data_IF_529536773460
#
_entry.id   IF_529536773460
#
_cell.length_a   1.000
_cell.length_b   1.000
_cell.length_c   1.000
_cell.angle_alpha   90.00
_cell.angle_beta   90.00
_cell.angle_gamma   90.00
#
_symmetry.space_group_name_H-M   'P 1'
#
loop_
_entity.id
_entity.type
_entity.pdbx_description
1 polymer ?
#
# COMPACT_ATOMS: atom_id res chain seq x y z
N UNK A 1 -10.07 4.71 -33.05
CA UNK A 1 -9.42 5.13 -31.60
C UNK A 1 -9.46 6.56 -31.19
N UNK A 2 -10.59 7.28 -30.61
CA UNK A 2 -9.98 8.59 -30.44
C UNK A 2 -9.11 8.76 -29.68
N UNK A 3 -8.17 10.27 -30.77
CA UNK A 3 -7.08 10.71 -30.74
C UNK A 3 -7.23 11.56 -29.34
N UNK A 4 -5.98 10.89 -28.11
CA UNK A 4 -6.44 11.75 -26.80
C UNK A 4 -6.16 13.20 -26.74
N UNK A 5 -5.34 13.20 -28.35
CA UNK A 5 -5.25 15.36 -27.78
C UNK A 5 -5.32 15.61 -29.80
N UNK A 6 -6.37 16.57 -29.86
CA UNK A 6 -6.84 17.20 -31.29
C UNK A 6 -5.72 18.45 -32.04
N UNK A 7 -5.55 18.75 -31.18
CA UNK A 7 -4.06 19.43 -31.60
C UNK A 7 -2.64 19.56 -30.99
N UNK A 8 -1.46 19.70 -31.36
CA UNK A 8 -0.39 20.35 -30.89
C UNK A 8 -0.65 21.00 -29.65
N UNK A 9 -0.77 22.02 -29.92
CA UNK A 9 -1.04 23.32 -28.82
C UNK A 9 -2.15 22.54 -27.57
N UNK A 10 -2.71 21.94 -27.92
CA UNK A 10 -3.34 21.20 -26.01
C UNK A 10 -2.51 20.05 -25.48
N UNK A 11 -1.74 19.24 -26.69
CA UNK A 11 -0.81 18.31 -25.75
C UNK A 11 -0.24 18.93 -25.27
N UNK A 12 0.69 20.02 -25.65
CA UNK A 12 1.62 21.49 -25.13
C UNK A 12 1.28 21.72 -23.87
N UNK A 13 -0.24 22.58 -24.01
CA UNK A 13 -1.10 22.54 -22.64
C UNK A 13 -0.96 21.58 -21.66
N UNK A 14 -1.83 20.40 -21.93
CA UNK A 14 -1.47 19.62 -20.71
C UNK A 14 -0.09 18.83 -20.19
N UNK A 15 0.49 18.79 -21.16
CA UNK A 15 2.01 18.83 -20.43
C UNK A 15 3.05 19.45 -19.66
N UNK A 16 2.69 21.03 -20.45
CA UNK A 16 3.23 22.24 -19.40
C UNK A 16 2.61 22.19 -18.12
N UNK A 17 1.12 22.28 -17.47
CA UNK A 17 0.29 21.51 -16.97
C UNK A 17 0.70 20.56 -15.90
N UNK A 18 1.28 19.31 -16.22
CA UNK A 18 1.43 17.90 -15.79
C UNK A 18 2.82 18.36 -15.03
N UNK A 19 3.99 19.28 -15.83
CA UNK A 19 5.03 19.48 -15.37
C UNK A 19 5.48 20.31 -13.96
N UNK A 20 4.53 20.97 -14.27
CA UNK A 20 4.19 22.77 -13.29
C UNK A 20 3.49 21.49 -11.93
N UNK A 21 2.39 21.11 -12.26
CA UNK A 21 2.19 19.68 -10.99
C UNK A 21 3.53 19.11 -10.30
N UNK A 22 4.47 18.48 -11.19
CA UNK A 22 5.51 17.36 -10.62
C UNK A 22 6.32 18.46 -9.81
N UNK A 23 6.97 19.49 -10.62
CA UNK A 23 7.92 20.59 -10.43
C UNK A 23 7.42 20.97 -8.59
N UNK A 24 5.99 21.30 -8.70
CA UNK A 24 5.97 21.77 -7.55
C UNK A 24 5.80 21.16 -6.25
N UNK A 25 5.38 19.38 -6.72
CA UNK A 25 5.46 18.66 -5.49
C UNK A 25 7.23 18.98 -5.63
N UNK A 26 8.39 18.55 -6.25
CA UNK A 26 9.43 18.16 -5.97
C UNK A 26 10.31 19.76 -5.43
N UNK A 27 10.02 20.77 -5.32
CA UNK A 27 9.98 21.77 -4.52
C UNK A 27 10.06 21.58 -3.11
N UNK A 28 8.43 21.10 -2.81
CA UNK A 28 8.02 20.33 -1.61
C UNK A 28 9.41 19.49 -0.75
N UNK A 29 9.39 18.57 -1.75
CA UNK A 29 10.04 17.57 -1.25
C UNK A 29 11.80 18.05 -1.01
N UNK A 30 12.37 18.83 -1.83
CA UNK A 30 13.82 19.18 -1.62
C UNK A 30 13.74 20.36 -0.25
N UNK A 31 12.56 20.86 -0.17
CA UNK A 31 12.43 22.07 0.97
C UNK A 31 12.60 20.67 2.14
N UNK A 32 11.64 19.59 2.47
CA UNK A 32 12.20 19.14 3.44
C UNK A 32 13.13 18.48 3.19
N UNK A 33 14.12 17.78 2.45
CA UNK A 33 15.45 17.36 2.31
C UNK A 33 16.49 18.55 2.77
N UNK A 34 16.00 19.84 2.54
CA UNK A 34 16.50 20.83 3.26
C UNK A 34 16.96 21.09 4.76
N UNK A 35 15.36 21.07 5.45
CA UNK A 35 15.19 21.19 6.68
C UNK A 35 15.78 19.76 7.67
N UNK A 36 16.08 18.58 6.53
CA UNK A 36 16.44 17.23 7.19
C UNK A 36 17.73 17.50 7.60
N UNK A 37 18.54 18.17 6.43
CA UNK A 37 20.13 18.07 6.65
C UNK A 37 20.72 19.38 7.26
N UNK A 38 19.75 20.23 7.63
CA UNK A 38 20.20 21.17 7.97
C UNK A 38 19.87 21.31 9.91
N UNK A 39 19.18 20.24 10.47
CA UNK A 39 19.26 19.73 11.16
C UNK A 39 20.74 19.26 12.06
N UNK A 40 20.94 20.32 13.22
CA UNK A 40 22.75 20.17 13.24
C UNK A 40 22.18 18.67 14.74
N UNK A 41 21.18 18.50 15.08
CA UNK A 41 21.06 17.25 15.88
C UNK A 41 21.24 15.86 15.03
N UNK A 42 20.01 15.00 16.24
CA UNK A 42 19.32 13.64 15.45
C UNK A 42 17.84 14.08 15.15
N UNK A 43 17.16 13.49 14.21
CA UNK A 43 15.53 13.56 13.95
C UNK A 43 15.52 12.33 14.90
N UNK A 44 14.38 12.85 15.48
CA UNK A 44 13.71 11.45 16.16
C UNK A 44 12.34 11.50 15.48
N UNK A 45 12.10 10.10 15.22
CA UNK A 45 11.01 9.92 14.59
C UNK A 45 10.37 8.38 14.69
N UNK A 46 9.14 7.98 14.50
CA UNK A 46 8.52 6.73 14.71
C UNK A 46 8.61 6.33 13.37
N UNK A 47 9.55 5.12 13.39
CA UNK A 47 9.23 4.30 11.98
C UNK A 47 8.31 2.95 11.73
N UNK A 48 7.68 2.55 11.19
CA UNK A 48 7.84 1.05 10.54
C UNK A 48 8.75 0.58 9.84
N UNK A 49 8.84 -0.89 10.37
CA UNK A 49 9.70 -1.85 10.10
C UNK A 49 9.07 -2.47 8.94
N UNK A 50 9.64 -2.19 7.60
CA UNK A 50 9.23 -2.66 5.78
C UNK A 50 9.94 -3.61 5.78
N UNK A 51 11.12 -3.97 6.20
CA UNK A 51 12.14 -5.02 5.75
C UNK A 51 12.70 -5.45 6.94
N UNK A 52 13.62 -6.21 6.86
CA UNK A 52 14.65 -6.46 7.76
C UNK A 52 15.47 -7.67 7.08
N UNK A 53 16.81 -7.77 7.41
CA UNK A 53 17.80 -8.22 6.33
C UNK A 53 19.06 -8.67 7.35
N UNK A 54 19.73 -9.69 7.28
CA UNK A 54 20.95 -9.92 8.01
C UNK A 54 21.82 -9.32 7.40
N UNK A 55 22.69 -8.85 8.13
CA UNK A 55 23.65 -8.23 8.10
C UNK A 55 25.08 -8.74 8.77
N UNK A 56 26.51 -8.67 8.31
CA UNK A 56 27.72 -8.88 9.25
C UNK A 56 27.81 -8.62 10.31
N UNK A 57 29.02 -9.34 11.09
CA UNK A 57 28.80 -9.28 12.57
C UNK A 57 27.50 -9.12 13.72
N UNK A 58 26.50 -9.94 13.09
CA UNK A 58 25.23 -10.50 14.17
C UNK A 58 24.04 -8.90 14.19
N UNK A 59 24.60 -8.07 12.94
CA UNK A 59 23.75 -7.18 12.80
C UNK A 59 22.55 -7.11 12.32
N UNK A 60 21.52 -6.53 12.09
CA UNK A 60 20.58 -6.15 11.16
C UNK A 60 20.80 -5.09 10.65
N UNK A 61 20.19 -4.72 8.81
CA UNK A 61 19.51 -4.13 8.13
C UNK A 61 18.20 -4.05 8.05
N UNK A 62 17.71 -2.99 8.46
CA UNK A 62 16.69 -2.53 9.00
C UNK A 62 16.19 -1.38 7.80
N UNK A 63 15.15 -1.87 6.60
CA UNK A 63 14.56 -1.06 5.61
C UNK A 63 13.26 -0.66 6.76
N UNK A 64 13.37 0.83 6.83
CA UNK A 64 12.32 1.75 7.56
C UNK A 64 11.54 2.95 6.80
N UNK A 65 10.29 2.77 7.43
CA UNK A 65 9.44 3.77 6.50
C UNK A 65 9.33 4.77 7.96
N UNK A 66 9.13 6.37 7.64
CA UNK A 66 8.82 7.35 9.14
C UNK A 66 7.21 7.51 8.61
N UNK A 67 6.85 7.75 9.85
CA UNK A 67 5.23 8.95 9.47
C UNK A 67 5.77 9.86 8.64
N UNK A 68 6.68 10.76 8.64
CA UNK A 68 7.64 11.81 7.72
C UNK A 68 7.79 11.51 6.09
N UNK A 69 7.18 10.04 5.94
CA UNK A 69 6.97 9.84 4.70
C UNK A 69 8.68 9.94 4.16
N UNK A 70 9.50 9.57 5.28
CA UNK A 70 10.96 9.05 4.63
C UNK A 70 11.28 7.93 4.62
N UNK A 71 11.96 7.02 3.76
CA UNK A 71 12.42 5.91 3.41
C UNK A 71 13.68 5.96 3.90
N UNK A 72 14.17 5.51 4.89
CA UNK A 72 15.89 4.73 4.81
C UNK A 72 16.04 3.42 5.54
N UNK A 73 17.70 3.44 5.39
CA UNK A 73 18.25 2.11 5.77
C UNK A 73 19.04 2.27 7.23
N UNK A 74 18.88 1.33 8.34
CA UNK A 74 19.77 1.65 9.16
C UNK A 74 20.10 0.26 9.45
N UNK A 75 21.37 0.41 10.27
CA UNK A 75 21.82 -1.00 10.57
C UNK A 75 21.89 -0.76 12.26
N UNK A 76 21.09 -1.79 12.55
CA UNK A 76 21.34 -2.15 14.21
C UNK A 76 21.32 -3.68 14.51
N UNK A 77 22.21 -3.80 15.74
CA UNK A 77 21.68 -5.25 16.86
C UNK A 77 20.69 -5.22 17.81
N UNK A 78 19.29 -4.34 17.25
CA UNK A 78 18.17 -4.30 17.87
C UNK A 78 17.52 -6.18 17.03
N UNK A 79 17.36 -6.49 18.22
CA UNK A 79 16.72 -8.18 18.09
C UNK A 79 15.47 -7.97 17.20
N UNK A 80 15.40 -8.44 15.88
CA UNK A 80 14.05 -7.57 15.00
C UNK A 80 12.78 -8.90 15.73
N UNK A 81 12.08 -8.35 15.77
CA UNK A 81 10.91 -8.87 16.35
C UNK A 81 9.74 -9.89 15.44
N UNK A 82 9.35 -10.51 16.10
CA UNK A 82 8.54 -11.78 15.60
C UNK A 82 7.40 -11.06 14.00
N UNK A 83 7.01 -10.05 14.42
CA UNK A 83 6.22 -9.47 13.80
C UNK A 83 6.65 -8.18 12.94
N UNK A 84 7.06 -8.64 11.47
CA UNK A 84 7.13 -7.23 10.60
C UNK A 84 5.97 -6.46 10.72
N UNK A 85 5.84 -5.24 10.43
CA UNK A 85 5.26 -3.85 10.73
C UNK A 85 5.26 -3.24 11.83
N UNK A 86 5.86 -3.75 13.07
CA UNK A 86 5.74 -2.78 14.11
C UNK A 86 6.33 -1.34 14.26
N UNK A 87 5.65 -0.29 14.56
CA UNK A 87 6.42 0.38 14.91
C UNK A 87 7.29 1.05 15.31
N UNK A 88 8.30 1.31 15.72
CA UNK A 88 9.82 1.58 16.09
C UNK A 88 10.08 3.08 16.48
N UNK A 89 10.41 3.59 17.99
CA UNK A 89 10.99 5.14 18.03
C UNK A 89 12.63 4.94 17.64
N UNK A 90 13.44 5.81 16.59
CA UNK A 90 14.52 5.44 15.94
C UNK A 90 15.02 7.26 16.44
N UNK A 91 16.44 7.02 16.35
CA UNK A 91 17.43 8.31 16.83
C UNK A 91 18.01 7.75 15.64
N UNK A 92 17.93 9.07 14.29
CA UNK A 92 18.62 8.86 13.36
C UNK A 92 19.34 10.23 12.62
N UNK A 93 20.44 10.32 11.99
CA UNK A 93 21.36 10.95 11.98
C UNK A 93 21.77 10.77 10.06
N UNK A 94 21.04 11.30 8.78
CA UNK A 94 21.17 11.51 7.84
C UNK A 94 22.92 11.65 7.63
N UNK A 95 23.08 10.83 6.56
CA UNK A 95 25.07 11.05 6.32
C UNK A 95 25.46 12.43 5.63
N UNK A 96 26.29 13.14 5.68
CA UNK A 96 26.73 14.15 5.47
C UNK A 96 26.53 14.32 3.71
N UNK A 97 27.16 13.26 3.31
CA UNK A 97 26.79 13.31 2.04
C UNK A 97 25.78 12.42 0.99
N UNK A 98 24.77 12.52 2.00
CA UNK A 98 23.03 12.40 1.21
C UNK A 98 23.10 13.54 0.32
N UNK A 99 22.82 12.79 -1.03
CA UNK A 99 22.42 13.93 -1.87
C UNK A 99 20.68 14.12 -2.30
N UNK A 100 20.00 14.85 -2.70
CA UNK A 100 18.70 14.84 -3.17
C UNK A 100 18.11 13.96 -3.50
N UNK A 101 18.73 12.76 -4.56
CA UNK A 101 18.08 11.72 -5.45
C UNK A 101 19.09 10.74 -4.20
N UNK A 102 19.12 10.64 -3.53
CA UNK A 102 19.17 9.32 -2.17
C UNK A 102 18.15 9.35 -1.54
N UNK A 103 17.36 10.53 -1.17
CA UNK A 103 16.64 10.98 -0.21
C UNK A 103 15.17 10.48 -0.96
N UNK A 104 15.40 10.80 -2.12
CA UNK A 104 14.23 10.22 -3.43
C UNK A 104 14.11 8.73 -3.10
N UNK A 105 15.57 8.04 -3.57
CA UNK A 105 15.14 6.79 -3.36
C UNK A 105 15.59 5.78 -2.10
N UNK A 106 15.45 6.58 -1.27
CA UNK A 106 16.00 5.99 0.44
C UNK A 106 17.20 5.88 0.74
N UNK A 107 17.68 6.51 1.48
CA UNK A 107 19.05 6.41 1.82
C UNK A 107 19.22 6.06 3.53
N UNK A 108 21.14 5.49 3.32
CA UNK A 108 21.28 5.02 4.79
C UNK A 108 21.97 6.10 5.68
N UNK A 109 21.12 5.57 6.73
CA UNK A 109 20.93 6.81 7.60
C UNK A 109 22.05 6.29 8.99
N UNK A 110 22.44 7.05 9.81
CA UNK A 110 23.35 6.59 11.14
C UNK A 110 22.53 6.57 11.92
N UNK A 111 22.21 5.76 13.12
CA UNK A 111 21.42 5.61 13.91
C UNK A 111 21.28 4.72 15.22
N UNK A 112 20.60 5.22 15.78
CA UNK A 112 19.21 3.56 16.88
C UNK A 112 18.45 3.37 16.65
N UNK A 113 17.69 2.04 17.02
CA UNK A 113 16.57 1.72 17.23
C UNK A 113 16.62 1.78 19.14
N UNK A 114 15.35 2.78 19.61
CA UNK A 114 15.52 3.03 20.72
C UNK A 114 14.82 1.98 21.75
N UNK A 115 13.34 1.65 21.29
CA UNK A 115 12.78 0.95 21.38
C UNK A 115 11.49 0.85 20.73
N UNK A 116 10.32 -0.44 20.87
CA UNK A 116 9.42 -0.55 20.48
C UNK A 116 8.31 -0.08 20.48
N UNK A 117 7.28 1.06 19.24
CA UNK A 117 6.08 1.42 19.75
C UNK A 117 5.12 0.17 19.78
N UNK A 118 4.51 0.19 21.12
CA UNK A 118 2.74 -0.39 20.97
C UNK A 118 1.86 0.30 20.09
N UNK A 119 1.84 0.18 19.07
CA UNK A 119 0.64 0.68 18.06
C UNK A 119 -0.78 0.47 18.90
N UNK A 120 -1.21 1.64 18.80
CA UNK A 120 -3.01 1.36 18.75
C UNK A 120 -3.34 0.69 18.57
N UNK A 121 -5.26 -0.27 18.34
CA UNK A 121 -5.15 -0.68 17.23
C UNK A 121 -5.51 -0.97 16.15
N UNK A 122 -4.12 -1.90 15.82
CA UNK A 122 -4.30 -2.09 13.83
C UNK A 122 -5.13 -3.09 13.64
N UNK A 123 -5.77 -3.09 12.82
CA UNK A 123 -7.31 -4.09 12.16
C UNK A 123 -6.41 -5.29 10.96
N UNK A 124 -5.17 -4.62 10.35
CA UNK A 124 -4.12 -5.16 9.76
C UNK A 124 -3.39 -6.22 10.40
N UNK A 125 -3.05 -5.66 11.58
CA UNK A 125 -2.11 -6.40 12.69
C UNK A 125 -3.71 -8.10 13.29
N UNK A 126 -4.54 -7.20 13.50
CA UNK A 126 -5.77 -8.28 13.76
C UNK A 126 -6.03 -9.25 13.39
N UNK A 127 -6.26 -8.93 11.83
CA UNK A 127 -6.45 -10.31 10.59
C UNK A 127 -5.06 -11.12 10.38
N UNK A 128 -3.91 -10.44 10.63
CA UNK A 128 -2.51 -10.88 10.36
C UNK A 128 -2.34 -12.55 11.57
N UNK A 129 -2.57 -11.90 13.02
CA UNK A 129 -2.52 -12.65 14.04
C UNK A 129 -3.83 -13.63 14.08
N UNK A 130 -4.53 -13.79 13.38
CA UNK A 130 -6.22 -13.93 13.16
C UNK A 130 -5.47 -14.96 12.04
N UNK A 131 -4.77 -14.99 11.32
CA UNK A 131 -3.93 -15.97 9.82
C UNK A 131 -3.48 -16.53 10.66
N UNK A 132 -2.49 -16.09 11.42
CA UNK A 132 -1.49 -16.90 12.24
C UNK A 132 -1.74 -18.48 13.13
N UNK A 133 -2.76 -17.77 13.20
CA UNK A 133 -3.90 -18.84 14.56
C UNK A 133 -4.06 -19.83 13.68
N UNK A 134 -4.50 -19.65 12.15
CA UNK A 134 -5.56 -20.43 11.89
C UNK A 134 -3.95 -21.78 10.96
N UNK A 135 -2.90 -21.49 10.35
CA UNK A 135 -2.02 -22.24 9.74
C UNK A 135 -1.08 -22.69 10.44
N UNK A 136 -0.37 -23.97 10.59
CA UNK A 136 1.19 -24.51 10.86
C UNK A 136 1.92 -24.09 10.55
N UNK A 137 1.80 -24.23 9.17
CA UNK A 137 2.66 -23.94 7.98
C UNK A 137 3.26 -22.39 7.74
N UNK A 138 4.87 -22.09 8.37
CA UNK A 138 5.18 -20.72 7.70
C UNK A 138 4.98 -20.07 6.43
N UNK A 139 5.24 -21.26 5.31
CA UNK A 139 5.21 -20.72 3.67
C UNK A 139 3.32 -20.53 3.73
N UNK A 140 2.70 -21.37 4.16
CA UNK A 140 0.70 -20.83 3.92
C UNK A 140 0.88 -19.35 4.65
N UNK A 141 0.86 -19.55 5.54
CA UNK A 141 0.83 -17.97 6.56
C UNK A 141 1.43 -16.64 5.46
N UNK A 142 2.88 -16.73 5.38
CA UNK A 142 3.31 -16.10 4.29
C UNK A 142 2.19 -15.71 2.94
N UNK A 143 2.08 -16.91 2.45
CA UNK A 143 0.92 -16.54 1.53
C UNK A 143 -0.10 -16.17 1.03
N UNK A 144 -1.38 -16.64 2.45
CA UNK A 144 -2.50 -15.65 3.00
C UNK A 144 -2.02 -14.35 3.37
N UNK A 145 -1.06 -14.19 4.17
CA UNK A 145 -0.68 -12.64 4.52
C UNK A 145 -0.51 -11.98 3.18
N UNK A 146 0.48 -11.90 1.99
CA UNK A 146 0.22 -11.71 0.52
C UNK A 146 -0.79 -11.48 -0.06
N UNK A 147 -2.11 -12.69 -0.34
CA UNK A 147 -2.97 -12.34 -1.03
C UNK A 147 -4.10 -11.47 -0.19
N UNK A 148 -4.07 -11.23 1.10
CA UNK A 148 -5.19 -10.77 2.02
C UNK A 148 -4.46 -9.37 2.23
N UNK A 149 -3.38 -9.51 2.92
CA UNK A 149 -3.18 -8.27 3.49
C UNK A 149 -1.48 -7.48 2.80
N UNK A 150 -1.00 -7.99 1.41
CA UNK A 150 -0.85 -7.21 0.50
C UNK A 150 0.90 -6.96 1.39
N UNK A 151 1.51 -8.24 1.82
CA UNK A 151 2.61 -8.58 2.77
C UNK A 151 3.67 -8.64 1.62
N UNK A 152 4.82 -8.51 1.84
CA UNK A 152 5.90 -8.84 0.44
C UNK A 152 6.01 -10.32 1.23
N UNK A 153 5.78 -11.35 0.22
CA UNK A 153 6.17 -12.52 0.13
C UNK A 153 7.39 -12.90 0.38
N UNK A 154 7.80 -14.34 1.03
CA UNK A 154 9.39 -14.57 1.32
C UNK A 154 9.91 -15.08 -0.07
N UNK A 155 11.05 -15.01 -0.22
CA UNK A 155 11.87 -15.67 -0.96
C UNK A 155 11.90 -16.67 -1.79
N UNK A 156 11.86 -17.68 -0.89
CA UNK A 156 11.69 -19.18 -1.34
C UNK A 156 10.23 -19.48 -1.68
N UNK A 157 9.23 -18.69 -1.70
CA UNK A 157 7.97 -18.79 -2.04
C UNK A 157 7.63 -18.08 -3.22
N UNK A 158 8.35 -16.99 -3.45
CA UNK A 158 8.05 -15.97 -4.60
C UNK A 158 8.84 -16.09 -5.65
N UNK A 159 10.14 -17.60 -5.50
CA UNK A 159 10.67 -17.89 -6.22
C UNK A 159 9.74 -19.36 -6.87
N UNK A 160 9.36 -20.25 -5.77
CA UNK A 160 8.42 -21.24 -6.09
C UNK A 160 6.85 -20.74 -7.14
N UNK A 161 6.73 -19.91 -6.72
CA UNK A 161 5.48 -19.29 -7.10
C UNK A 161 5.49 -18.44 -9.23
N UNK A 162 6.86 -18.11 -8.80
CA UNK A 162 7.41 -17.24 -9.98
C UNK A 162 7.85 -18.44 -11.38
N UNK A 163 8.26 -19.71 -10.30
CA UNK A 163 8.06 -21.33 -11.50
C UNK A 163 7.12 -21.47 -11.92
N UNK A 164 6.14 -21.67 -11.25
CA UNK A 164 4.82 -21.97 -11.20
C UNK A 164 4.19 -21.30 -12.36
N UNK A 165 4.54 -19.95 -12.86
CA UNK A 165 4.29 -18.68 -13.73
C UNK A 165 3.12 -17.78 -13.33
N UNK A 166 2.82 -18.12 -12.12
CA UNK A 166 1.31 -17.11 -11.51
C UNK A 166 1.87 -15.91 -10.37
N UNK A 167 3.36 -15.67 -10.25
CA UNK A 167 3.84 -14.66 -9.70
C UNK A 167 2.98 -13.35 -10.45
N UNK A 168 2.54 -13.11 -11.24
CA UNK A 168 1.57 -11.97 -11.49
C UNK A 168 0.22 -11.72 -11.30
N UNK A 169 -0.31 -12.95 -10.70
CA UNK A 169 -1.49 -13.05 -9.96
C UNK A 169 -1.38 -13.07 -8.73
N UNK A 170 -0.60 -13.01 -8.03
CA UNK A 170 -0.37 -13.27 -6.67
C UNK A 170 0.17 -11.54 -5.81
N UNK A 171 0.71 -10.88 -7.30
CA UNK A 171 0.93 -9.19 -6.89
C UNK A 171 -0.31 -8.96 -6.87
N UNK A 172 -0.53 -8.36 -6.28
CA UNK A 172 -1.80 -7.43 -6.08
C UNK A 172 -2.02 -6.36 -6.70
N UNK A 173 -2.66 -6.72 -7.75
CA UNK A 173 -3.11 -5.76 -9.21
C UNK A 173 -4.66 -5.45 -8.98
N UNK A 174 -5.08 -4.21 -9.98
CA UNK A 174 -6.23 -3.82 -10.18
C UNK A 174 -6.90 -5.02 -10.67
N UNK A 175 -6.62 -5.84 -11.17
CA UNK A 175 -7.40 -7.17 -11.38
C UNK A 175 -7.74 -8.26 -10.12
N UNK A 176 -7.13 -8.12 -9.07
CA UNK A 176 -7.46 -8.64 -7.91
C UNK A 176 -9.29 -7.88 -7.36
N UNK A 177 -8.46 -6.87 -7.49
CA UNK A 177 -9.90 -6.12 -6.96
C UNK A 177 -11.22 -6.54 -8.24
N UNK A 178 -10.96 -6.11 -9.19
CA UNK A 178 -12.18 -6.69 -10.01
C UNK A 178 -12.67 -8.16 -10.30
N UNK A 179 -12.29 -9.26 -9.19
CA UNK A 179 -12.40 -10.61 -9.06
C UNK A 179 -12.98 -10.71 -7.50
N UNK A 180 -12.88 -9.22 -6.73
CA UNK A 180 -13.37 -9.24 -5.14
C UNK A 180 -14.69 -8.57 -5.62
N UNK A 181 -14.76 -7.64 -6.48
CA UNK A 181 -16.00 -7.17 -6.98
C UNK A 181 -17.17 -8.16 -7.50
N UNK A 182 -16.54 -8.42 -8.35
CA UNK A 182 -17.48 -9.76 -9.22
C UNK A 182 -17.50 -11.03 -7.41
N UNK A 183 -17.02 -11.53 -6.93
CA UNK A 183 -17.26 -12.48 -5.98
C UNK A 183 -18.20 -11.17 -4.78
N UNK A 184 -17.76 -10.52 -4.38
CA UNK A 184 -19.07 -9.82 -3.61
C UNK A 184 -20.09 -9.69 -4.02
N UNK A 185 -19.91 -8.86 -4.96
CA UNK A 185 -21.33 -8.33 -6.09
C UNK A 185 -22.14 -9.22 -5.87
N UNK A 186 -21.46 -11.08 -6.51
CA UNK A 186 -22.40 -12.25 -6.90
C UNK A 186 -22.74 -12.76 -5.27
N UNK A 187 -22.02 -13.11 -4.38
CA UNK A 187 -22.40 -12.95 -2.78
C UNK A 187 -23.35 -12.28 -2.09
N UNK A 188 -23.69 -10.81 -2.92
CA UNK A 188 -24.95 -10.30 -2.17
C UNK A 188 -25.52 -10.04 -3.08
N UNK A 189 -25.82 -10.06 -4.20
CA UNK A 189 -27.10 -10.95 -5.13
C UNK A 189 -27.78 -11.42 -4.58
N UNK A 190 -27.09 -12.92 -3.94
CA UNK A 190 -28.65 -14.08 -3.51
C UNK A 190 -29.16 -13.25 -2.64
N UNK A 191 -28.68 -12.66 -1.78
CA UNK A 191 -29.69 -12.40 -0.23
C UNK A 191 -30.17 -11.36 -0.49
N UNK A 192 -29.90 -10.54 -1.63
CA UNK A 192 -30.41 -9.13 -1.73
C UNK A 192 -31.62 -9.81 -2.76
N UNK A 193 -31.51 -10.56 -3.30
CA UNK A 193 -33.09 -10.86 -4.51
C UNK A 193 -34.05 -11.19 -3.54
N UNK A 194 -33.48 -12.10 -2.57
CA UNK A 194 -34.42 -12.35 -1.57
C UNK A 194 -34.74 -11.13 -0.76
N UNK A 195 -34.50 -10.34 0.11
CA UNK A 195 -34.89 -8.68 0.44
C UNK A 195 -35.52 -7.88 0.12
N UNK A 196 -34.91 -7.68 -1.78
CA UNK A 196 -36.02 -6.77 -2.56
C UNK A 196 -37.49 -7.42 -3.27
N UNK A 197 -37.63 -8.90 -3.05
CA UNK A 197 -39.11 -9.49 -3.16
C UNK A 197 -39.90 -9.24 -2.30
N UNK A 198 -39.23 -8.69 -0.84
CA UNK A 198 -39.91 -9.27 0.35
C UNK A 198 -40.44 -7.61 0.89
N UNK A 199 -39.32 -6.84 0.32
CA UNK A 199 -39.31 -5.33 1.23
C UNK A 199 -39.11 -3.83 0.70
N UNK A 200 -38.74 -4.19 -0.49
CA UNK A 200 -38.38 -2.96 -1.25
C UNK A 200 -38.37 -3.22 -3.06
N UNK A 201 -39.82 -3.03 -3.75
CA UNK A 201 -39.60 -3.51 -4.66
C UNK A 201 -39.52 -2.54 -6.11
N UNK A 202 -39.29 -1.12 -5.16
CA UNK A 202 -39.36 0.07 -6.29
C UNK A 202 -38.00 0.41 -6.58
N UNK A 203 -36.70 0.36 -5.74
CA UNK A 203 -35.57 0.26 -5.94
C UNK A 203 -34.12 -0.17 -7.12
N UNK A 204 -33.58 0.22 -7.53
CA UNK A 204 -33.16 0.18 -8.83
C UNK A 204 -31.68 -1.10 -8.19
N UNK A 205 -31.87 -2.76 -8.38
CA UNK A 205 -31.14 -3.38 -7.60
C UNK A 205 -29.87 -3.13 -7.61
N UNK A 206 -29.16 -2.80 -8.90
CA UNK A 206 -27.78 -2.34 -9.32
C UNK A 206 -27.09 -2.21 -8.60
N UNK A 207 -27.91 -0.73 -8.57
CA UNK A 207 -27.25 0.98 -7.83
C UNK A 207 -27.12 0.37 -6.23
N UNK A 208 -28.09 0.06 -5.69
CA UNK A 208 -28.04 -0.33 -4.33
C UNK A 208 -26.63 -1.13 -4.10
N UNK A 209 -26.87 -2.72 -4.86
CA UNK A 209 -25.64 -3.80 -4.56
C UNK A 209 -24.42 -3.05 -5.07
N UNK A 210 -23.96 -2.05 -6.03
CA UNK A 210 -23.05 -1.51 -6.57
C UNK A 210 -22.28 -1.11 -5.13
N UNK A 211 -23.08 0.06 -4.94
CA UNK A 211 -23.25 0.99 -3.67
C UNK A 211 -22.29 0.16 -2.57
N UNK A 212 -23.31 -1.01 -1.81
CA UNK A 212 -22.84 -1.42 -0.82
C UNK A 212 -21.29 -2.10 -1.22
N UNK A 213 -21.15 -2.49 -2.32
CA UNK A 213 -20.08 -3.52 -2.64
C UNK A 213 -18.90 -2.67 -2.85
N UNK A 214 -18.90 -0.97 -3.22
CA UNK A 214 -17.87 -0.13 -2.79
C UNK A 214 -17.64 0.46 -1.85
N UNK A 215 -18.71 0.13 -0.50
CA UNK A 215 -18.05 0.83 0.83
C UNK A 215 -17.49 -1.10 1.13
N UNK A 216 -17.63 -1.81 0.81
CA UNK A 216 -16.97 -2.85 1.43
C UNK A 216 -15.59 -2.88 0.54
N UNK A 217 -15.76 -2.78 -0.14
CA UNK A 217 -14.02 -2.85 -1.31
C UNK A 217 -13.28 -1.24 -0.34
N UNK A 218 -13.77 -0.40 -0.03
CA UNK A 218 -13.24 0.91 0.57
C UNK A 218 -13.03 0.93 1.50
N UNK A 219 -13.75 -0.26 2.86
CA UNK A 219 -12.69 -0.76 4.27
C UNK A 219 -11.53 -1.72 3.41
N UNK A 220 -11.99 -2.35 3.05
CA UNK A 220 -10.54 -3.44 2.47
C UNK A 220 -9.80 -2.70 1.86
N UNK A 221 -9.66 -1.77 0.98
CA UNK A 221 -8.67 -1.18 0.84
C UNK A 221 -7.81 -0.46 1.54
N UNK A 222 -8.62 0.17 1.96
CA UNK A 222 -8.45 1.15 3.61
C UNK A 222 -7.20 0.23 4.59
N UNK A 223 -8.03 -1.09 4.91
CA UNK A 223 -7.45 -2.30 5.68
C UNK A 223 -5.69 -3.02 5.16
N UNK A 224 -5.94 -3.03 3.96
CA UNK A 224 -4.31 -3.40 3.38
C UNK A 224 -3.45 -2.40 3.36
N UNK A 225 -3.35 -1.16 3.55
CA UNK A 225 -2.54 -0.03 3.90
C UNK A 225 -2.95 0.82 2.90
N UNK A 226 -3.72 0.98 1.56
CA UNK A 226 -3.93 1.64 0.48
C UNK A 226 -2.48 1.86 -0.46
N UNK A 227 -1.79 0.56 -0.67
CA UNK A 227 -0.72 0.94 -1.93
C UNK A 227 -1.64 1.68 -3.52
N UNK A 228 -0.23 2.57 -3.40
CA UNK A 228 -1.00 3.33 -4.29
C UNK A 228 -1.69 2.43 -6.06
N UNK A 229 -1.09 1.42 -6.32
CA UNK A 229 -1.78 0.58 -7.13
C UNK A 229 -3.11 0.15 -7.19
N UNK A 230 -3.59 0.06 -5.97
CA UNK A 230 -4.72 -0.49 -5.67
C UNK A 230 -5.58 0.69 -5.22
N UNK A 231 -5.33 1.80 -4.89
CA UNK A 231 -6.11 3.09 -4.90
C UNK A 231 -6.74 3.70 -6.13
N UNK A 232 -5.36 3.54 -7.06
CA UNK A 232 -5.61 3.60 -8.28
C UNK A 232 -7.23 2.77 -9.16
N UNK A 233 -6.74 1.44 -8.96
CA UNK A 233 -7.65 0.76 -9.75
C UNK A 233 -9.07 0.22 -8.69
N UNK A 234 -9.20 0.58 -7.40
CA UNK A 234 -10.17 1.18 -6.76
C UNK A 234 -11.20 2.28 -7.69
N UNK A 235 -10.41 4.00 -7.73
CA UNK A 235 -10.94 4.60 -8.79
C UNK A 235 -11.44 4.51 -9.50
N UNK A 236 -10.71 3.75 -10.54
CA UNK A 236 -11.06 3.58 -11.58
C UNK A 236 -12.56 2.24 -11.62
N UNK A 237 -12.41 1.53 -10.59
CA UNK A 237 -13.49 0.97 -10.62
C UNK A 237 -14.83 1.94 -10.50
N UNK A 238 -14.37 3.09 -9.24
CA UNK A 238 -15.89 3.17 -8.60
C UNK A 238 -16.38 4.34 -10.27
N UNK A 239 -15.31 5.03 -11.01
CA UNK A 239 -15.51 5.31 -12.43
C UNK A 239 -16.33 4.46 -13.42
N UNK A 240 -15.80 3.30 -13.94
CA UNK A 240 -16.42 2.57 -14.36
C UNK A 240 -18.16 1.87 -13.98
N UNK A 241 -17.97 1.86 -12.31
CA UNK A 241 -19.24 1.42 -11.87
C UNK A 241 -20.39 3.07 -12.17
N UNK A 242 -20.05 4.33 -12.29
CA UNK A 242 -20.90 5.24 -11.96
C UNK A 242 -21.04 5.10 -13.91
N UNK A 243 -20.27 5.13 -14.72
CA UNK A 243 -20.55 5.16 -16.02
C UNK A 243 -21.25 3.83 -16.47
N UNK A 244 -20.91 2.42 -15.73
CA UNK A 244 -22.53 1.76 -15.97
C UNK A 244 -23.87 2.85 -15.49
N UNK A 245 -24.21 3.11 -14.40
CA UNK A 245 -25.46 3.57 -13.79
C UNK A 245 -26.01 4.62 -14.50
N UNK A 246 -25.08 5.63 -15.44
CA UNK A 246 -25.28 6.86 -16.03
C UNK A 246 -25.50 6.47 -17.50
N UNK A 247 -24.68 5.14 -18.01
CA UNK A 247 -24.56 5.15 -19.91
C UNK A 247 -25.69 3.79 -19.61
N UNK A 248 -27.04 3.06 -18.79
CA UNK A 248 -27.79 2.80 -18.83
C UNK A 248 -28.98 3.59 -19.22
N UNK A 249 -28.93 4.46 -19.34
CA UNK A 249 -30.06 5.38 -19.68
C UNK A 249 -30.40 5.45 -21.05
#
# INVERSE_FOLDING_TARGET
MPLLFRSKKEFLAVSLFLISIISFRLYFLYQDYKSLKNLDGYYYTTAQIVKVYPAKYGNFLFKLKSLDNLDFYLYSSFEPPPNRFDWVRVKIRPKEDTTFLDYLRGFFAKGIILYKVEPGFNVKRFFKVWIDKQHQDDSLKSFYHAIFLADPLDRELREKISNLGVSHLVAMSGFHLGILWMIIYGILYFPYRFLQTRFFPWRYRTIDLGIITLLILAFFVLLVGAPAAIIRAYIMLVISWIVLVFGFK
#
